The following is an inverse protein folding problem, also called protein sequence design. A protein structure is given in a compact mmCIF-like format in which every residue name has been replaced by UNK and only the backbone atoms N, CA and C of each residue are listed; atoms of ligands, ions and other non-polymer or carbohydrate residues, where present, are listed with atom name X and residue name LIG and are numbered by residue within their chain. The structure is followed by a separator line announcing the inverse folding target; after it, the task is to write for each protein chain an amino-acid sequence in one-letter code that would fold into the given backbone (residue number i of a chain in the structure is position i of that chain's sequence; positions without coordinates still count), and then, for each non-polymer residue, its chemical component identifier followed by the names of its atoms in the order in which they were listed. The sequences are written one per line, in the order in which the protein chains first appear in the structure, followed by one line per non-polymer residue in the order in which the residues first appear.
data_IF_603516220615
#
_entry.id   IF_603516220615
#
_cell.length_a   1.000
_cell.length_b   1.000
_cell.length_c   1.000
_cell.angle_alpha   90.00
_cell.angle_beta   90.00
_cell.angle_gamma   90.00
#
_symmetry.space_group_name_H-M   'P 1'
#
loop_
_entity.id
_entity.type
_entity.pdbx_description
1 polymer ?
#
# COMPACT_ATOMS: atom_id res chain seq x y z
N UNK A 1 11.32 14.43 -74.93
CA UNK A 1 11.84 13.33 -74.00
C UNK A 1 11.33 13.09 -72.73
N UNK A 2 10.59 12.62 -72.03
CA UNK A 2 9.76 12.72 -70.66
C UNK A 2 10.87 11.87 -69.91
N UNK A 3 11.04 12.63 -68.19
CA UNK A 3 11.79 11.75 -67.72
C UNK A 3 10.69 11.42 -66.41
N UNK A 4 10.46 10.13 -66.91
CA UNK A 4 9.89 9.59 -65.55
C UNK A 4 10.79 9.40 -63.79
N UNK A 5 10.15 9.99 -63.36
CA UNK A 5 10.99 9.69 -61.80
C UNK A 5 10.45 8.62 -61.22
N UNK A 6 10.44 7.74 -60.87
CA UNK A 6 10.17 6.57 -59.95
C UNK A 6 10.43 7.04 -58.42
N UNK A 7 9.20 7.08 -58.17
CA UNK A 7 9.13 7.12 -56.43
C UNK A 7 8.86 5.99 -55.82
N UNK A 8 10.31 5.25 -55.25
CA UNK A 8 10.26 3.83 -54.87
C UNK A 8 9.88 3.95 -52.71
N UNK A 9 8.66 3.91 -52.53
CA UNK A 9 8.75 4.21 -51.10
C UNK A 9 8.84 2.78 -50.49
N UNK A 10 9.90 2.63 -49.65
CA UNK A 10 10.09 1.82 -48.83
C UNK A 10 9.23 1.66 -47.58
N UNK A 11 8.21 0.30 -47.83
CA UNK A 11 7.84 0.09 -46.77
C UNK A 11 8.57 -0.41 -44.92
N UNK A 12 8.10 1.09 -44.24
CA UNK A 12 8.26 0.48 -43.24
C UNK A 12 7.54 -0.43 -42.16
N UNK A 13 8.17 -1.57 -41.92
CA UNK A 13 7.15 -2.78 -41.52
C UNK A 13 7.30 -2.42 -40.08
N UNK A 14 6.39 -1.58 -39.40
CA UNK A 14 5.49 -1.21 -38.28
C UNK A 14 5.05 -3.03 -37.14
N UNK A 15 6.46 -3.15 -37.10
CA UNK A 15 5.99 -4.47 -35.84
C UNK A 15 5.35 -4.25 -34.21
N UNK A 16 4.30 -5.12 -34.56
CA UNK A 16 2.95 -4.67 -33.92
C UNK A 16 3.94 -4.52 -32.13
N UNK A 17 3.52 -3.49 -31.64
CA UNK A 17 3.22 -3.75 -30.15
C UNK A 17 3.77 -5.11 -29.46
N UNK A 18 4.55 -4.99 -28.28
CA UNK A 18 4.78 -6.81 -27.97
C UNK A 18 3.20 -7.06 -27.10
N UNK A 19 2.36 -8.16 -27.20
CA UNK A 19 1.71 -8.17 -26.20
C UNK A 19 2.03 -8.71 -25.12
N UNK A 20 1.61 -7.97 -23.88
CA UNK A 20 2.17 -8.31 -22.56
C UNK A 20 1.71 -9.17 -21.94
N UNK A 21 1.91 -10.27 -22.15
CA UNK A 21 1.57 -11.71 -21.17
C UNK A 21 1.10 -11.88 -20.36
N UNK A 22 -0.26 -12.27 -19.96
CA UNK A 22 -1.02 -12.14 -18.64
C UNK A 22 -1.02 -12.84 -17.56
N UNK A 23 0.83 -13.78 -17.88
CA UNK A 23 0.98 -14.16 -16.54
C UNK A 23 1.92 -13.09 -15.83
N UNK A 24 2.38 -12.39 -16.26
CA UNK A 24 2.74 -10.80 -15.77
C UNK A 24 1.81 -10.17 -15.08
N UNK A 25 0.40 -10.37 -14.92
CA UNK A 25 -0.73 -9.86 -14.68
C UNK A 25 -0.71 -10.32 -12.53
N UNK A 26 -0.87 -11.07 -13.07
CA UNK A 26 -1.04 -12.13 -12.03
C UNK A 26 -0.13 -12.67 -10.56
N UNK A 27 1.26 -12.21 -11.06
CA UNK A 27 2.78 -11.69 -9.98
C UNK A 27 2.58 -10.77 -9.70
N UNK A 28 2.25 -9.72 -10.54
CA UNK A 28 2.38 -8.35 -9.88
C UNK A 28 1.16 -8.01 -8.92
N UNK A 29 -0.34 -9.07 -9.21
CA UNK A 29 -0.97 -8.06 -8.85
C UNK A 29 -0.75 -8.42 -6.95
N UNK A 30 -0.10 -10.02 -7.37
CA UNK A 30 0.36 -10.83 -6.36
C UNK A 30 1.31 -10.13 -5.56
N UNK A 31 2.32 -9.59 -5.89
CA UNK A 31 3.31 -8.34 -4.73
C UNK A 31 2.56 -7.34 -4.93
N UNK A 32 2.37 -6.94 -5.14
CA UNK A 32 1.24 -5.89 -5.11
C UNK A 32 0.70 -5.96 -3.73
N UNK A 33 -0.56 -7.22 -3.52
CA UNK A 33 -0.84 -7.79 -2.76
C UNK A 33 -0.28 -7.70 -1.29
N UNK A 34 0.86 -8.22 -1.40
CA UNK A 34 1.70 -8.61 -0.34
C UNK A 34 2.04 -7.49 0.48
N UNK A 35 2.45 -6.48 -0.50
CA UNK A 35 3.14 -5.50 -0.14
C UNK A 35 2.11 -4.50 0.85
N UNK A 36 0.66 -4.40 0.14
CA UNK A 36 -0.61 -4.08 1.29
C UNK A 36 -0.72 -4.14 2.28
N UNK A 37 -0.96 -5.65 2.44
CA UNK A 37 -0.65 -6.47 3.41
C UNK A 37 0.50 -6.29 4.70
N UNK A 38 1.34 -6.20 4.24
CA UNK A 38 2.38 -6.18 5.46
C UNK A 38 2.59 -4.57 5.96
N UNK A 39 2.11 -2.89 5.02
CA UNK A 39 1.83 -2.29 5.54
C UNK A 39 0.74 -2.38 6.17
N UNK A 40 -0.35 -2.87 6.14
CA UNK A 40 -1.64 -2.71 6.73
C UNK A 40 -1.47 -3.69 7.91
N UNK A 41 -0.15 -4.41 8.07
CA UNK A 41 0.05 -4.87 9.40
C UNK A 41 1.14 -3.67 10.30
N UNK A 42 2.06 -2.89 9.34
CA UNK A 42 2.88 -1.64 10.01
C UNK A 42 1.85 -0.98 10.58
N UNK A 43 0.57 -0.90 9.97
CA UNK A 43 -0.35 -0.10 10.72
C UNK A 43 -1.29 -0.16 11.74
N UNK A 44 -1.06 -1.43 11.61
CA UNK A 44 -1.98 -2.28 13.34
C UNK A 44 -0.76 -1.89 14.08
N UNK A 45 0.73 -2.73 14.15
CA UNK A 45 1.47 -2.32 15.69
C UNK A 45 1.94 -1.17 15.54
N UNK A 46 1.73 -0.01 15.02
CA UNK A 46 1.46 1.43 15.38
C UNK A 46 0.48 1.97 15.89
N UNK A 47 -0.70 1.54 15.19
CA UNK A 47 -2.08 2.16 16.33
C UNK A 47 -2.09 2.21 17.37
N UNK A 48 -2.01 1.62 18.25
CA UNK A 48 -1.85 1.14 19.84
C UNK A 48 -1.04 2.53 20.18
N UNK A 49 0.14 2.52 20.01
CA UNK A 49 1.06 3.89 19.99
C UNK A 49 0.22 4.93 19.52
N UNK A 50 0.04 5.56 18.45
CA UNK A 50 -0.21 6.73 17.75
C UNK A 50 -1.49 7.34 18.92
N UNK A 51 -2.08 6.29 19.13
CA UNK A 51 -3.69 6.89 20.07
C UNK A 51 -3.44 7.14 21.15
N UNK A 52 -2.33 6.33 22.25
CA UNK A 52 -2.05 6.57 22.99
C UNK A 52 -0.99 7.82 23.39
N UNK A 53 -0.27 8.55 22.35
CA UNK A 53 0.69 9.96 22.17
C UNK A 53 -0.43 10.45 21.77
N UNK A 54 -1.69 10.27 21.24
CA UNK A 54 -2.15 11.70 20.77
C UNK A 54 -3.61 11.81 21.49
N UNK A 55 -4.29 10.96 22.44
CA UNK A 55 -5.43 10.74 23.06
C UNK A 55 -5.00 10.59 24.65
N UNK A 56 -4.89 12.08 25.38
CA UNK A 56 -4.66 12.32 26.31
C UNK A 56 -5.76 12.06 27.84
N UNK A 57 -6.84 11.27 27.15
CA UNK A 57 -7.92 10.42 28.26
C UNK A 57 -8.50 11.04 28.60
N UNK A 58 -9.63 10.59 29.37
CA UNK A 58 -10.96 11.78 29.98
C UNK A 58 -10.47 12.73 30.91
N UNK A 59 -9.68 12.29 31.66
CA UNK A 59 -9.00 13.11 32.71
C UNK A 59 -8.81 14.59 32.64
N UNK A 60 -7.90 15.05 31.71
CA UNK A 60 -7.34 16.24 30.98
C UNK A 60 -8.17 16.76 30.42
N UNK A 61 -8.45 18.37 30.49
CA UNK A 61 -9.58 19.02 29.84
C UNK A 61 -8.55 19.27 28.49
N UNK A 62 -8.05 18.64 27.58
CA UNK A 62 -7.20 18.85 27.10
C UNK A 62 -7.69 19.50 25.30
N UNK A 63 -6.96 20.30 24.46
CA UNK A 63 -7.54 20.45 22.89
C UNK A 63 -8.03 19.60 22.36
N UNK A 64 -7.52 18.28 22.54
CA UNK A 64 -8.14 17.26 21.63
C UNK A 64 -9.62 16.46 21.90
N UNK A 65 -9.83 16.73 22.90
CA UNK A 65 -11.15 16.17 23.63
C UNK A 65 -12.48 17.35 23.16
N UNK A 66 -12.08 18.36 22.53
CA UNK A 66 -12.90 19.31 21.72
C UNK A 66 -13.06 18.64 20.06
N UNK A 67 -12.27 17.94 19.73
CA UNK A 67 -12.49 17.51 18.56
C UNK A 67 -13.20 15.84 18.12
N UNK A 68 -13.06 15.12 19.69
CA UNK A 68 -13.39 13.98 20.03
C UNK A 68 -13.59 13.22 20.49
N UNK A 69 -14.65 12.56 21.14
CA UNK A 69 -14.53 11.79 22.94
C UNK A 69 -13.71 11.19 22.97
N UNK A 70 -13.22 10.37 24.09
CA UNK A 70 -12.16 9.76 24.40
C UNK A 70 -11.93 8.71 23.71
N UNK A 71 -11.34 8.94 23.25
CA UNK A 71 -10.64 7.87 21.89
C UNK A 71 -10.08 6.69 22.63
N UNK A 72 -9.60 6.44 23.88
CA UNK A 72 -8.93 5.03 24.54
C UNK A 72 -9.86 4.58 25.12
N UNK A 73 -11.22 5.23 25.46
CA UNK A 73 -12.18 4.24 26.05
C UNK A 73 -13.15 3.69 24.86
N UNK A 74 -12.84 4.57 23.97
CA UNK A 74 -14.07 3.90 22.74
C UNK A 74 -13.32 2.49 21.88
N UNK A 75 -13.80 1.26 22.10
CA UNK A 75 -13.32 0.53 21.68
C UNK A 75 -14.03 0.14 20.17
N UNK A 76 -13.82 1.79 19.67
CA UNK A 76 -14.27 1.33 18.23
C UNK A 76 -13.54 1.54 17.06
N UNK A 77 -12.61 0.76 17.19
CA UNK A 77 -11.73 0.50 16.12
C UNK A 77 -12.15 1.32 14.54
N UNK A 78 -13.42 1.59 14.07
CA UNK A 78 -12.87 2.28 12.73
C UNK A 78 -13.04 3.57 13.09
N UNK A 79 -13.72 4.36 14.11
CA UNK A 79 -13.67 6.00 14.45
C UNK A 79 -12.14 6.21 15.20
N UNK A 80 -11.22 5.38 15.84
CA UNK A 80 -10.21 5.49 15.87
C UNK A 80 -9.25 5.78 14.87
N UNK A 81 -9.18 4.66 14.01
CA UNK A 81 -8.65 4.95 12.55
C UNK A 81 -9.02 6.07 11.71
N UNK A 82 -9.86 6.93 11.43
CA UNK A 82 -10.87 7.64 11.17
C UNK A 82 -9.94 9.30 11.66
N UNK A 83 -9.95 9.09 13.29
CA UNK A 83 -9.09 10.10 13.44
C UNK A 83 -8.11 10.19 12.99
N UNK A 84 -6.87 8.79 13.76
CA UNK A 84 -5.14 9.05 14.06
C UNK A 84 -4.82 8.38 12.58
N UNK A 85 -5.26 8.15 11.23
CA UNK A 85 -4.76 7.50 10.30
C UNK A 85 -3.57 8.01 9.91
N UNK A 86 -3.62 9.45 9.82
CA UNK A 86 -2.51 10.42 8.97
C UNK A 86 -1.20 10.05 10.16
N UNK A 87 -1.77 10.28 11.30
CA UNK A 87 -0.20 10.16 11.96
C UNK A 87 0.03 8.64 12.37
N UNK A 88 -0.51 7.52 12.39
CA UNK A 88 0.00 6.58 11.92
C UNK A 88 1.17 6.27 10.68
N UNK A 89 -0.37 7.19 9.38
CA UNK A 89 1.24 6.94 8.43
C UNK A 89 2.63 7.32 8.77
N UNK A 90 2.43 8.54 9.75
CA UNK A 90 4.16 8.96 9.47
C UNK A 90 5.31 8.25 10.48
N UNK A 91 4.08 7.05 11.17
CA UNK A 91 5.28 6.42 12.00
C UNK A 91 5.50 4.77 11.55
N UNK A 92 4.97 4.86 10.19
CA UNK A 92 5.52 3.70 10.00
C UNK A 92 6.87 3.63 8.97
N UNK A 93 7.60 2.23 9.19
CA UNK A 93 9.08 2.59 8.49
C UNK A 93 8.77 1.81 7.38
N UNK A 94 8.49 2.34 6.63
CA UNK A 94 8.19 2.22 4.90
C UNK A 94 9.43 1.16 4.41
N UNK A 95 10.68 1.55 4.87
CA UNK A 95 12.14 0.71 4.45
C UNK A 95 11.80 -0.92 5.32
N UNK A 96 11.72 -0.71 6.47
CA UNK A 96 11.30 -2.07 6.82
C UNK A 96 9.91 -2.69 6.06
N UNK A 97 9.00 -2.25 6.09
CA UNK A 97 8.45 -3.10 4.69
C UNK A 97 8.56 -3.41 3.31
N UNK A 98 9.69 -2.76 3.33
CA UNK A 98 10.33 -3.45 1.84
C UNK A 98 11.34 -4.25 1.98
N UNK A 99 12.04 -4.49 3.22
CA UNK A 99 12.47 -5.04 3.48
C UNK A 99 12.05 -6.73 3.36
N UNK A 100 10.80 -6.70 4.14
CA UNK A 100 9.93 -7.88 4.71
C UNK A 100 9.41 -8.14 3.15
N UNK A 101 8.99 -7.38 2.55
CA UNK A 101 9.04 -7.28 1.07
C UNK A 101 9.63 -8.43 0.46
N UNK A 102 10.36 -8.03 0.15
CA UNK A 102 11.89 -8.01 -0.09
C UNK A 102 12.17 -9.93 -0.17
N UNK A 103 12.54 -10.01 1.19
CA UNK A 103 12.50 -11.20 1.82
C UNK A 103 11.56 -12.42 1.82
N UNK A 104 9.68 -11.95 1.41
CA UNK A 104 9.13 -12.65 0.46
C UNK A 104 9.03 -13.19 -0.31
N UNK A 105 9.49 -11.71 -1.17
CA UNK A 105 9.68 -12.24 -3.01
C UNK A 105 10.48 -13.47 -3.08
N UNK A 106 11.72 -13.75 -2.30
CA UNK A 106 13.02 -13.98 -2.40
C UNK A 106 12.76 -15.56 -2.13
N UNK A 107 11.70 -15.90 -1.71
CA UNK A 107 11.05 -17.58 -1.33
C UNK A 107 9.83 -18.08 -2.34
N UNK A 108 9.71 -16.82 -2.85
CA UNK A 108 8.32 -16.90 -3.87
C UNK A 108 8.71 -17.34 -5.34
N UNK A 109 8.01 -17.79 -6.31
CA UNK A 109 8.82 -18.38 -7.13
C UNK A 109 8.33 -17.20 -8.72
N UNK A 110 9.29 -16.20 -7.88
CA UNK A 110 9.13 -14.54 -9.12
C UNK A 110 10.41 -14.29 -9.45
N UNK A 111 10.50 -14.38 -10.78
CA UNK A 111 11.53 -13.78 -11.06
C UNK A 111 12.34 -12.72 -10.39
N UNK A 112 14.12 -12.39 -10.56
CA UNK A 112 14.65 -11.27 -9.62
C UNK A 112 14.14 -10.01 -10.33
N UNK A 113 13.78 -10.20 -11.70
CA UNK A 113 13.89 -8.94 -12.61
C UNK A 113 12.24 -8.44 -12.60
N UNK A 114 11.19 -9.56 -12.13
CA UNK A 114 9.87 -8.75 -11.93
C UNK A 114 10.19 -7.87 -10.12
N UNK A 115 10.81 -8.44 -9.62
CA UNK A 115 11.19 -8.01 -7.85
C UNK A 115 12.10 -6.88 -8.16
N UNK A 116 13.09 -6.50 -9.49
CA UNK A 116 13.43 -5.52 -9.22
C UNK A 116 12.33 -4.48 -9.80
N UNK A 117 12.00 -4.68 -10.43
CA UNK A 117 11.13 -3.54 -11.29
C UNK A 117 9.91 -3.30 -10.62
N UNK A 118 9.46 -3.87 -9.95
CA UNK A 118 8.48 -3.48 -8.63
C UNK A 118 8.85 -3.32 -7.72
N UNK A 119 9.98 -2.82 -7.22
CA UNK A 119 11.15 -2.64 -6.07
C UNK A 119 10.71 -1.10 -6.17
N UNK A 120 11.39 -0.75 -7.47
CA UNK A 120 11.98 0.47 -8.30
C UNK A 120 10.45 1.37 -8.40
N UNK A 121 9.16 0.53 -8.82
CA UNK A 121 8.04 1.25 -8.66
C UNK A 121 7.16 1.41 -7.26
N UNK A 122 7.42 0.77 -6.63
CA UNK A 122 7.28 1.00 -4.70
C UNK A 122 8.20 2.01 -4.42
N UNK A 123 9.17 2.29 -4.76
CA UNK A 123 10.30 3.82 -4.67
C UNK A 123 10.10 4.73 -5.45
N UNK A 124 8.96 4.35 -6.79
CA UNK A 124 9.02 6.01 -6.88
C UNK A 124 7.92 7.28 -6.78
N UNK A 125 7.87 8.21 -6.82
CA UNK A 125 7.67 8.97 -6.63
C UNK A 125 5.93 8.97 -6.80
N UNK A 126 5.60 8.01 -8.10
CA UNK A 126 4.37 7.91 -8.66
C UNK A 126 3.37 7.48 -7.30
N UNK A 127 4.07 6.17 -7.13
CA UNK A 127 3.50 4.99 -5.89
C UNK A 127 3.53 5.78 -5.03
N UNK A 128 4.35 6.89 -4.61
CA UNK A 128 4.45 7.56 -3.22
C UNK A 128 2.90 8.69 -3.48
N UNK A 129 2.16 8.95 -4.53
CA UNK A 129 1.30 9.85 -4.96
C UNK A 129 0.33 8.91 -4.49
N UNK A 130 0.13 7.76 -5.26
CA UNK A 130 -0.79 6.27 -5.27
C UNK A 130 -1.30 6.24 -3.58
N UNK A 131 -0.53 6.76 -2.75
CA UNK A 131 -0.43 5.72 -0.92
C UNK A 131 -1.03 7.26 -0.33
N UNK A 132 -0.71 8.73 -0.96
CA UNK A 132 -1.73 9.44 -0.94
C UNK A 132 -3.42 9.53 -1.13
N UNK A 133 -3.87 8.75 -1.91
CA UNK A 133 -5.15 9.02 -2.55
C UNK A 133 -6.21 8.62 -1.66
N UNK A 134 -7.34 9.16 -1.36
CA UNK A 134 -8.73 8.46 -0.56
C UNK A 134 -8.60 7.38 -0.86
N UNK A 135 -8.66 6.30 -1.88
CA UNK A 135 -8.89 5.14 -2.58
C UNK A 135 -7.82 4.19 -1.52
N UNK A 136 -6.79 4.74 -1.81
CA UNK A 136 -5.43 3.90 -0.83
C UNK A 136 -6.20 4.11 0.81
N UNK A 137 -6.15 5.27 1.11
CA UNK A 137 -6.46 5.18 2.59
C UNK A 137 -7.72 4.10 2.80
N UNK A 138 -9.01 4.39 1.96
CA UNK A 138 -9.66 3.75 2.50
C UNK A 138 -9.57 2.06 2.21
N UNK A 139 -8.56 1.70 1.45
CA UNK A 139 -8.35 0.40 1.52
C UNK A 139 -7.65 -0.03 2.72
N UNK A 140 -6.78 0.55 3.12
CA UNK A 140 -6.00 0.42 4.31
C UNK A 140 -6.45 0.28 5.39
N UNK A 141 -7.50 1.16 5.39
CA UNK A 141 -8.57 1.44 6.78
C UNK A 141 -9.09 -0.14 7.03
N UNK A 142 -9.29 -0.53 5.59
CA UNK A 142 -10.70 -1.77 5.62
C UNK A 142 -9.81 -3.05 6.24
N UNK A 143 -8.31 -2.72 5.35
CA UNK A 143 -7.15 -4.20 5.77
C UNK A 143 -6.93 -4.33 6.93
N UNK A 144 -6.90 -2.89 7.79
CA UNK A 144 -6.06 -3.11 9.19
C UNK A 144 -7.53 -3.86 9.94
N UNK A 145 -8.53 -3.08 10.14
CA UNK A 145 -9.68 -3.65 10.56
C UNK A 145 -10.13 -5.20 10.36
N UNK A 146 -9.87 -5.51 9.18
CA UNK A 146 -9.95 -6.66 8.89
C UNK A 146 -8.45 -7.75 9.68
N UNK A 147 -7.37 -7.29 9.48
CA UNK A 147 -6.24 -7.96 10.50
C UNK A 147 -6.84 -8.10 12.02
N UNK A 148 -7.24 -6.25 12.69
CA UNK A 148 -7.57 -6.64 13.98
C UNK A 148 -8.66 -7.59 14.45
N UNK A 149 -9.60 -8.03 13.02
CA UNK A 149 -10.90 -8.37 13.65
C UNK A 149 -10.18 -10.30 13.50
N UNK A 150 -9.39 -10.94 12.86
CA UNK A 150 -9.21 -11.79 12.40
C UNK A 150 -8.15 -12.40 13.77
N UNK A 151 -7.19 -11.34 14.42
CA UNK A 151 -6.32 -11.11 15.42
C UNK A 151 -7.19 -11.68 16.82
N UNK A 152 -8.26 -10.83 16.89
CA UNK A 152 -8.98 -10.59 18.06
C UNK A 152 -9.75 -12.20 17.97
N UNK A 153 -9.96 -12.68 17.14
CA UNK A 153 -10.82 -14.06 17.00
C UNK A 153 -9.71 -15.11 17.04
N UNK A 154 -8.49 -15.08 16.83
CA UNK A 154 -7.30 -16.46 17.24
C UNK A 154 -6.88 -16.60 18.51
N UNK A 155 -7.15 -14.83 19.23
CA UNK A 155 -6.73 -15.06 20.75
C UNK A 155 -8.10 -15.13 21.67
N UNK A 156 -9.07 -14.97 21.20
CA UNK A 156 -10.00 -15.11 21.74
C UNK A 156 -10.54 -16.57 22.48
N UNK A 157 -9.96 -17.29 21.34
CA UNK A 157 -10.03 -18.81 21.31
C UNK A 157 -9.15 -19.97 22.10
N UNK A 158 -8.27 -19.35 22.97
CA UNK A 158 -7.33 -19.72 23.43
C UNK A 158 -7.34 -19.68 25.08
#
# INVERSE_FOLDING_TARGET
MGKEENNMTEGVEFSSPPQLDISTSASVMMMRSYFDFLYAKALCEVKTMTVRKNCYGCQTNHPSQKEHDCLMICDDEEYQLEFYFEDMLKEVDENAIIRSWEEMMAISNITPEMVFLHKRFIESKDFLAIMKTDQWKAKMKKMVLTITQIEDRLFRCN
#
